data_IF_071067373517
#
_entry.id   IF_071067373517
#
_cell.length_a   1.000
_cell.length_b   1.000
_cell.length_c   1.000
_cell.angle_alpha   90.00
_cell.angle_beta   90.00
_cell.angle_gamma   90.00
#
_symmetry.space_group_name_H-M   'P 1'
#
loop_
_entity.id
_entity.type
_entity.pdbx_description
1 polymer ?
#
# COMPACT_ATOMS: atom_id res chain seq x y z
N UNK A 1 0.11 -2.09 -17.97
CA UNK A 1 -0.19 -1.02 -18.04
C UNK A 1 0.61 0.63 -17.78
N UNK A 2 0.05 1.29 -18.31
CA UNK A 2 1.07 2.49 -18.18
C UNK A 2 0.23 3.44 -17.55
N UNK A 3 -0.89 3.19 -17.74
CA UNK A 3 -1.92 4.15 -17.05
C UNK A 3 -2.28 4.09 -15.29
N UNK A 4 -0.95 3.49 -14.39
CA UNK A 4 -1.56 3.48 -13.21
C UNK A 4 -1.84 5.02 -12.85
N UNK A 5 -2.54 4.82 -11.73
CA UNK A 5 -3.04 6.11 -10.59
C UNK A 5 -2.17 6.34 -10.01
N UNK A 6 -2.04 7.28 -9.50
CA UNK A 6 -1.05 7.86 -8.39
C UNK A 6 -1.02 6.96 -6.75
N UNK A 7 -2.61 6.91 -6.79
CA UNK A 7 -2.62 6.17 -5.76
C UNK A 7 -2.23 4.60 -6.10
N UNK A 8 -2.23 4.12 -7.22
CA UNK A 8 -2.05 2.86 -7.30
C UNK A 8 -0.28 2.73 -7.48
N UNK A 9 -0.17 4.18 -7.80
CA UNK A 9 1.57 3.83 -7.88
C UNK A 9 1.68 3.78 -6.34
N UNK A 10 1.30 4.44 -5.85
CA UNK A 10 1.74 4.50 -4.04
C UNK A 10 2.06 3.33 -3.61
N UNK A 11 0.57 2.68 -4.11
CA UNK A 11 0.51 1.69 -3.15
C UNK A 11 1.33 0.22 -3.59
N UNK A 12 2.05 0.38 -4.98
CA UNK A 12 2.66 -0.69 -5.59
C UNK A 12 4.37 -0.37 -4.44
N UNK A 13 4.80 1.16 -4.84
CA UNK A 13 5.77 1.00 -4.13
C UNK A 13 5.88 1.04 -2.87
N UNK A 14 4.63 1.10 -2.06
CA UNK A 14 4.81 0.66 -0.63
C UNK A 14 4.75 -0.64 -0.52
N UNK A 15 4.26 -1.23 -0.95
CA UNK A 15 4.58 -3.03 -1.08
C UNK A 15 5.73 -3.12 -0.74
N UNK A 16 6.75 -2.81 -2.23
CA UNK A 16 8.36 -2.85 -2.74
C UNK A 16 9.09 -2.84 -1.08
N UNK A 17 8.85 -1.39 -0.89
CA UNK A 17 9.58 -1.16 -0.34
C UNK A 17 9.43 -1.93 1.13
N UNK A 18 7.72 -2.10 1.57
CA UNK A 18 7.42 -2.65 3.10
C UNK A 18 8.95 -4.05 3.09
N UNK A 19 8.12 -5.09 1.68
CA UNK A 19 8.57 -6.43 1.64
C UNK A 19 9.87 -6.09 1.35
N UNK A 20 10.54 -5.19 1.14
CA UNK A 20 12.45 -5.00 1.00
C UNK A 20 13.04 -5.02 2.49
N UNK A 21 12.03 -4.22 3.59
CA UNK A 21 12.54 -4.20 4.87
C UNK A 21 12.14 -5.18 5.67
N UNK A 22 11.20 -5.56 5.44
CA UNK A 22 10.32 -6.95 6.72
C UNK A 22 10.63 -8.70 5.92
N UNK A 23 10.96 -8.63 4.25
CA UNK A 23 10.80 -9.90 4.14
C UNK A 23 9.54 -10.26 3.66
N UNK A 24 8.36 -9.30 3.86
CA UNK A 24 7.24 -10.26 3.59
C UNK A 24 5.98 -9.26 3.20
N UNK A 25 5.61 -9.74 2.44
CA UNK A 25 4.33 -8.24 1.94
C UNK A 25 3.49 -8.01 2.97
N UNK A 26 3.05 -6.57 3.04
CA UNK A 26 2.06 -5.74 3.73
C UNK A 26 0.70 -6.77 3.73
N UNK A 27 -0.03 -7.16 4.74
CA UNK A 27 -1.43 -7.41 4.83
C UNK A 27 -2.06 -6.26 4.32
N UNK A 28 -3.16 -6.88 4.15
CA UNK A 28 -4.30 -5.65 3.36
C UNK A 28 -4.86 -4.41 4.48
N UNK A 29 -4.40 -5.11 6.20
CA UNK A 29 -4.87 -4.25 6.76
C UNK A 29 -3.65 -3.17 7.14
N UNK A 30 -2.62 -3.66 7.64
CA UNK A 30 -1.30 -2.77 7.23
C UNK A 30 -1.61 -1.94 5.85
N UNK A 31 -1.73 -2.02 5.04
CA UNK A 31 -2.09 -1.54 3.92
C UNK A 31 -2.31 0.00 3.93
N UNK A 32 -4.03 -0.25 4.62
CA UNK A 32 -5.02 -0.01 5.00
C UNK A 32 -4.40 1.67 6.19
N UNK A 33 -3.62 1.33 7.08
CA UNK A 33 -3.12 1.53 8.13
C UNK A 33 -2.37 2.56 7.41
N UNK A 34 -1.52 2.67 6.25
CA UNK A 34 -0.38 3.32 6.01
C UNK A 34 -1.10 4.28 5.54
N UNK A 35 -2.22 3.91 4.60
CA UNK A 35 -2.71 4.84 4.08
C UNK A 35 -4.12 5.77 4.40
N UNK A 36 -3.98 5.41 5.71
CA UNK A 36 -5.16 5.82 6.61
C UNK A 36 -6.63 5.92 5.50
N UNK A 37 -6.79 5.10 4.60
CA UNK A 37 -8.16 4.95 4.29
C UNK A 37 -9.11 4.56 4.74
N UNK A 38 -9.96 4.50 3.97
CA UNK A 38 -11.41 3.61 4.76
C UNK A 38 -11.56 3.57 5.43
N UNK A 39 -10.70 2.65 5.94
CA UNK A 39 -10.78 1.72 7.47
C UNK A 39 -12.08 2.79 8.70
N UNK A 40 -11.67 3.91 8.62
CA UNK A 40 -12.05 4.90 9.54
C UNK A 40 -12.69 5.94 8.83
N UNK A 41 -12.56 5.42 7.34
CA UNK A 41 -13.69 6.46 7.04
C UNK A 41 -15.42 5.96 7.01
N UNK A 42 -15.83 5.74 8.18
CA UNK A 42 -17.07 5.61 8.17
C UNK A 42 -17.38 6.05 9.59
#
# INVERSE_FOLDING_TARGET
MKNLTNRQKEVLEFIARFTDENGYPPTVREIGDHFDISLRAV
#
